data_IF_023826443906
#
_entry.id   IF_023826443906
#
_cell.length_a   1.000
_cell.length_b   1.000
_cell.length_c   1.000
_cell.angle_alpha   90.00
_cell.angle_beta   90.00
_cell.angle_gamma   90.00
#
_symmetry.space_group_name_H-M   'P 1'
#
loop_
_entity.id
_entity.type
_entity.pdbx_description
1 polymer ?
#
# COMPACT_ATOMS: atom_id res chain seq x y z
N UNK A 1 -24.83 -3.03 -0.09
CA UNK A 1 -23.85 -1.96 -0.60
C UNK A 1 -22.78 -2.19 -0.54
N UNK A 2 -22.17 -1.77 -1.92
CA UNK A 2 -20.93 -2.17 -1.69
C UNK A 2 -20.38 -0.58 -2.15
N UNK A 3 -19.23 -0.27 -0.97
CA UNK A 3 -18.41 0.73 -0.76
C UNK A 3 -17.18 0.55 -1.96
N UNK A 4 -17.53 0.76 -3.16
CA UNK A 4 -16.09 0.21 -4.22
C UNK A 4 -15.74 1.76 -3.80
N UNK A 5 -14.36 1.59 -4.04
CA UNK A 5 -13.71 3.13 -4.56
C UNK A 5 -12.92 2.79 -5.79
N UNK A 6 -12.83 3.67 -6.43
CA UNK A 6 -11.93 3.62 -8.05
C UNK A 6 -10.86 4.87 -7.91
N UNK A 7 -9.74 4.86 -8.09
CA UNK A 7 -9.36 6.10 -7.75
C UNK A 7 -8.11 5.50 -9.36
N UNK A 8 -8.18 6.75 -10.22
CA UNK A 8 -7.67 7.30 -11.64
C UNK A 8 -7.95 5.65 -12.29
N UNK A 9 -9.22 4.97 -12.47
CA UNK A 9 -9.71 3.75 -13.29
C UNK A 9 -9.37 2.81 -12.37
N UNK A 10 -8.42 2.60 -11.10
CA UNK A 10 -8.14 1.61 -10.78
C UNK A 10 -9.29 1.43 -9.69
N UNK A 11 -9.95 0.01 -9.30
CA UNK A 11 -11.18 -0.24 -8.18
C UNK A 11 -9.90 -1.21 -7.28
N UNK A 12 -10.32 -0.23 -5.76
CA UNK A 12 -9.44 -0.89 -4.99
C UNK A 12 -10.15 -2.25 -4.26
N UNK A 13 -9.57 -3.36 -4.02
CA UNK A 13 -9.95 -4.27 -2.92
C UNK A 13 -11.22 -4.60 -2.98
N UNK A 14 -12.43 -5.38 -2.89
CA UNK A 14 -13.39 -5.31 -1.48
C UNK A 14 -12.63 -5.49 -0.27
N UNK A 15 -12.03 -6.26 0.14
CA UNK A 15 -11.50 -6.62 1.38
C UNK A 15 -11.27 -5.30 1.85
N UNK A 16 -9.72 -3.99 0.88
CA UNK A 16 -10.04 -2.93 1.51
C UNK A 16 -11.32 -2.07 1.89
N UNK A 17 -11.61 -2.01 0.94
CA UNK A 17 -13.06 -1.09 0.95
C UNK A 17 -13.84 -1.54 2.46
N UNK A 18 -13.86 -2.80 2.93
CA UNK A 18 -14.65 -2.92 4.05
C UNK A 18 -14.19 -2.80 5.32
N UNK A 19 -12.89 -2.67 5.15
CA UNK A 19 -12.03 -2.42 6.21
C UNK A 19 -11.92 -0.47 6.54
N UNK A 20 -11.45 0.09 5.23
CA UNK A 20 -11.59 1.33 5.55
C UNK A 20 -13.16 1.61 5.77
N UNK A 21 -14.16 1.33 5.65
CA UNK A 21 -15.59 2.24 6.42
C UNK A 21 -15.91 1.44 7.68
N UNK A 22 -15.15 0.66 8.72
CA UNK A 22 -15.27 0.64 9.96
C UNK A 22 -14.55 1.89 10.75
N UNK A 23 -13.16 2.31 9.69
CA UNK A 23 -12.39 3.32 10.18
C UNK A 23 -12.82 5.00 10.01
N UNK A 24 -13.79 4.77 9.02
CA UNK A 24 -14.19 6.10 8.78
C UNK A 24 -14.72 6.92 9.58
N UNK A 25 -15.10 7.24 10.66
CA UNK A 25 -15.62 7.58 11.86
C UNK A 25 -14.42 7.67 13.16
N UNK A 26 -13.14 7.23 12.53
CA UNK A 26 -12.08 7.50 13.34
C UNK A 26 -11.36 8.45 12.33
N UNK A 27 -11.52 9.09 11.12
CA UNK A 27 -10.52 9.80 10.19
C UNK A 27 -9.54 8.38 9.78
N UNK A 28 -10.06 7.34 10.12
CA UNK A 28 -8.83 6.71 9.09
C UNK A 28 -8.01 5.60 10.14
N UNK A 29 -8.08 6.41 11.13
CA UNK A 29 -7.03 6.05 12.63
C UNK A 29 -7.00 4.65 12.65
N UNK A 30 -6.65 3.10 12.13
CA UNK A 30 -6.64 2.00 12.99
C UNK A 30 -5.76 1.73 13.88
N UNK A 31 -4.36 2.35 13.85
CA UNK A 31 -3.37 1.68 14.18
C UNK A 31 -2.78 0.67 14.97
N UNK A 32 -2.97 -0.50 13.71
CA UNK A 32 -3.24 -1.60 13.65
C UNK A 32 -1.78 -2.07 13.88
N UNK A 33 -1.19 -3.04 14.50
CA UNK A 33 0.14 -3.80 14.94
C UNK A 33 0.64 -5.10 14.55
N UNK A 34 1.78 -5.68 13.75
CA UNK A 34 2.34 -6.41 13.06
C UNK A 34 2.17 -7.82 14.28
N UNK A 35 1.12 -8.59 14.07
CA UNK A 35 1.39 -10.08 14.64
C UNK A 35 2.64 -10.51 15.08
N UNK A 36 3.72 -10.27 14.20
CA UNK A 36 5.21 -10.77 14.22
C UNK A 36 5.58 -9.70 13.15
N UNK A 37 6.89 -9.43 13.63
CA UNK A 37 7.82 -8.47 12.66
C UNK A 37 8.61 -9.00 11.09
N UNK A 38 7.42 -9.85 10.51
CA UNK A 38 7.38 -10.28 9.18
C UNK A 38 6.42 -10.12 8.61
N UNK A 39 7.26 -9.94 6.82
CA UNK A 39 6.01 -9.69 5.78
C UNK A 39 5.42 -11.14 5.39
N UNK A 40 4.76 -10.96 4.33
CA UNK A 40 3.84 -12.27 3.95
C UNK A 40 5.19 -12.87 3.59
N UNK A 41 5.82 -12.73 3.42
CA UNK A 41 6.98 -13.74 2.46
C UNK A 41 8.14 -13.91 3.65
N UNK A 42 7.95 -13.68 4.94
CA UNK A 42 8.84 -13.61 6.03
C UNK A 42 10.18 -13.20 6.60
N UNK A 43 10.19 -12.21 5.34
CA UNK A 43 11.33 -11.01 5.35
C UNK A 43 10.62 -10.43 6.93
N UNK A 44 12.01 -10.05 7.13
CA UNK A 44 11.74 -8.86 8.76
C UNK A 44 11.57 -7.57 8.26
N UNK A 45 10.00 -6.96 8.66
CA UNK A 45 9.32 -6.08 8.82
C UNK A 45 8.70 -5.91 10.34
N UNK A 46 9.18 -3.69 9.73
CA UNK A 46 8.64 -2.78 11.42
C UNK A 46 8.26 -1.93 10.87
N UNK A 47 6.74 -2.16 11.14
CA UNK A 47 5.86 -0.75 10.70
C UNK A 47 4.70 -1.13 11.39
N UNK A 48 3.92 -0.07 11.39
CA UNK A 48 2.56 -0.24 12.24
C UNK A 48 1.78 0.55 10.69
N UNK A 49 0.53 0.12 10.52
CA UNK A 49 -0.84 0.43 9.83
C UNK A 49 -1.38 1.13 11.16
N UNK A 50 -1.12 2.93 10.54
CA UNK A 50 -1.18 3.91 11.12
C UNK A 50 -2.99 4.57 11.21
N UNK A 51 -2.73 4.44 9.73
CA UNK A 51 -4.49 5.11 9.14
C UNK A 51 -4.47 4.48 7.76
N UNK A 52 -5.80 4.57 7.42
CA UNK A 52 -6.10 4.76 6.05
C UNK A 52 -7.25 5.47 5.38
N UNK A 53 -7.68 5.06 4.81
CA UNK A 53 -8.15 6.47 3.98
C UNK A 53 -9.68 5.69 3.27
N UNK A 54 -11.05 6.12 3.47
CA UNK A 54 -12.23 5.48 2.50
C UNK A 54 -12.57 6.73 1.94
N UNK A 55 -12.28 7.80 1.72
CA UNK A 55 -12.78 9.14 1.23
C UNK A 55 -12.22 8.91 0.08
N UNK A 56 -13.00 8.98 -1.41
CA UNK A 56 -12.34 8.83 -2.64
C UNK A 56 -11.43 10.09 -2.97
N UNK A 57 -11.60 11.01 -2.65
CA UNK A 57 -11.09 12.26 -2.72
C UNK A 57 -9.64 12.23 -1.96
N UNK A 58 -9.75 11.91 -1.39
CA UNK A 58 -8.25 12.10 -0.38
C UNK A 58 -7.61 10.76 -0.90
N UNK A 59 -7.85 9.65 -1.11
CA UNK A 59 -7.17 8.55 -1.65
C UNK A 59 -6.48 9.36 -3.20
N UNK A 60 -7.24 10.23 -3.95
CA UNK A 60 -6.52 10.31 -5.13
C UNK A 60 -5.75 11.38 -4.82
N UNK A 61 -6.05 12.59 -3.91
CA UNK A 61 -5.11 13.54 -3.62
C UNK A 61 -3.59 12.84 -3.30
N UNK A 62 -3.86 12.26 -2.43
CA UNK A 62 -2.42 11.56 -1.66
C UNK A 62 -1.89 10.90 -3.04
N UNK A 63 -2.43 9.86 -3.83
CA UNK A 63 -2.14 9.32 -4.92
C UNK A 63 -1.38 9.93 -5.88
N UNK A 64 -2.04 11.20 -6.21
CA UNK A 64 -1.65 11.73 -7.32
C UNK A 64 -0.34 12.83 -6.71
N UNK A 65 -0.08 13.14 -5.46
CA UNK A 65 0.99 13.69 -4.94
C UNK A 65 2.15 12.68 -5.09
N UNK A 66 2.15 11.78 -4.60
CA UNK A 66 2.98 10.50 -5.20
C UNK A 66 4.23 11.04 -6.40
N UNK A 67 3.83 11.06 -7.53
CA UNK A 67 4.63 11.98 -8.83
C UNK A 67 5.38 13.00 -8.62
N UNK A 68 4.73 13.82 -7.03
CA UNK A 68 5.49 14.77 -7.23
C UNK A 68 6.83 14.51 -6.07
N UNK A 69 6.64 13.87 -5.20
CA UNK A 69 7.48 13.41 -4.62
C UNK A 69 9.06 12.50 -5.03
N UNK A 70 7.97 11.33 -5.78
CA UNK A 70 9.14 10.32 -5.89
C UNK A 70 9.61 10.21 -7.51
N UNK A 71 9.16 10.79 -8.33
CA UNK A 71 9.48 10.30 -9.87
C UNK A 71 10.29 11.70 -10.16
N UNK A 72 10.07 13.16 -9.23
CA UNK A 72 11.71 14.02 -10.02
C UNK A 72 12.81 13.33 -9.14
N UNK A 73 12.75 12.81 -8.20
CA UNK A 73 14.08 12.50 -7.22
C UNK A 73 15.08 11.11 -7.83
N UNK A 74 14.05 10.32 -8.51
CA UNK A 74 14.45 8.90 -9.54
C UNK A 74 14.36 8.18 -8.44
N UNK A 75 13.76 7.79 -7.31
CA UNK A 75 13.47 6.67 -6.48
C UNK A 75 12.52 5.85 -6.83
N UNK A 76 12.21 5.35 -7.26
CA UNK A 76 11.41 4.61 -7.82
C UNK A 76 11.10 2.99 -7.24
N UNK A 77 11.99 2.13 -6.85
CA UNK A 77 12.09 1.43 -6.46
C UNK A 77 13.36 0.32 -6.46
N UNK A 78 13.32 -1.15 -5.82
CA UNK A 78 14.69 -1.84 -5.96
C UNK A 78 14.82 -2.33 -7.38
N UNK A 79 15.78 -1.90 -8.50
CA UNK A 79 16.30 -2.03 -9.61
C UNK A 79 17.44 -3.56 -9.44
N UNK A 80 17.00 -3.98 -8.94
CA UNK A 80 18.06 -5.37 -8.44
C UNK A 80 17.73 -6.65 -9.29
N UNK A 81 18.52 -6.72 -9.96
CA UNK A 81 18.46 -8.06 -11.33
C UNK A 81 18.48 -9.10 -10.75
N UNK A 82 18.42 -9.22 -9.25
CA UNK A 82 18.01 -10.40 -8.85
C UNK A 82 16.70 -11.03 -8.59
N UNK A 83 15.83 -11.13 -9.56
CA UNK A 83 14.24 -11.26 -9.55
C UNK A 83 13.81 -12.36 -8.84
N UNK A 84 14.70 -12.96 -8.09
CA UNK A 84 14.51 -14.27 -7.09
C UNK A 84 13.99 -13.88 -5.85
N UNK A 85 13.95 -12.50 -5.48
CA UNK A 85 13.56 -12.13 -4.43
C UNK A 85 11.81 -11.64 -4.77
N UNK A 86 11.03 -12.44 -3.47
CA UNK A 86 9.84 -11.62 -4.12
C UNK A 86 9.28 -10.65 -3.08
N UNK A 87 10.27 -9.58 -2.65
CA UNK A 87 10.08 -8.18 -2.18
C UNK A 87 10.67 -7.57 -3.36
N UNK A 88 11.47 -7.60 -4.34
CA UNK A 88 11.82 -6.79 -5.49
C UNK A 88 10.49 -6.65 -6.21
N UNK A 89 10.38 -5.33 -6.63
CA UNK A 89 9.78 -4.75 -7.69
C UNK A 89 10.51 -3.99 -9.07
N UNK A 90 9.94 -3.77 -9.81
CA UNK A 90 10.70 -3.33 -10.94
C UNK A 90 10.24 -1.54 -10.37
N UNK A 91 11.18 -0.77 -10.88
CA UNK A 91 11.77 0.36 -11.14
C UNK A 91 9.96 1.26 -11.14
N UNK A 92 9.57 2.10 -10.35
CA UNK A 92 8.46 2.73 -10.86
C UNK A 92 8.71 4.36 -11.30
N UNK A 93 8.45 4.12 -12.70
CA UNK A 93 8.86 5.53 -13.43
C UNK A 93 7.48 6.31 -13.71
N UNK A 94 6.69 5.84 -13.27
CA UNK A 94 5.02 7.23 -12.99
C UNK A 94 4.21 6.10 -11.82
N UNK A 95 3.44 6.69 -11.52
CA UNK A 95 2.11 6.54 -10.58
C UNK A 95 0.90 5.67 -10.91
N UNK A 96 0.60 5.58 -12.47
CA UNK A 96 -0.58 5.88 -12.67
C UNK A 96 -1.65 4.51 -12.47
N UNK A 97 -0.50 3.16 -12.27
CA UNK A 97 -1.37 2.22 -11.53
C UNK A 97 -0.77 1.76 -10.36
N UNK A 98 -0.75 3.00 -9.70
CA UNK A 98 0.10 3.07 -8.28
C UNK A 98 -1.24 3.73 -7.22
N UNK A 99 -1.79 3.11 -6.24
CA UNK A 99 -2.75 3.91 -5.11
C UNK A 99 -2.20 3.75 -3.94
N UNK A 100 -1.63 5.21 -3.28
CA UNK A 100 -1.53 5.28 -1.76
C UNK A 100 -2.56 4.59 -1.13
N UNK A 101 -2.71 4.22 -0.48
CA UNK A 101 -3.97 3.83 0.48
C UNK A 101 -3.84 4.31 2.27
N UNK A 102 -2.98 4.06 2.57
CA UNK A 102 -2.25 4.12 3.86
C UNK A 102 -1.37 4.69 4.10
N UNK A 103 -1.07 4.96 5.53
CA UNK A 103 0.45 5.25 6.07
C UNK A 103 0.92 4.58 7.29
N UNK A 104 2.14 4.21 7.29
CA UNK A 104 2.42 3.77 8.56
C UNK A 104 2.38 4.67 10.00
N UNK A 105 3.13 4.46 11.01
CA UNK A 105 3.41 5.13 12.05
C UNK A 105 4.30 6.77 11.87
N UNK A 106 5.20 6.37 11.23
CA UNK A 106 6.10 7.46 10.75
C UNK A 106 6.11 8.16 10.01
N UNK A 107 4.73 7.83 8.87
CA UNK A 107 3.65 8.40 7.94
C UNK A 107 4.64 8.01 6.42
N UNK A 108 5.46 7.21 6.21
CA UNK A 108 5.55 6.46 5.00
C UNK A 108 4.43 5.65 4.72
N UNK A 109 4.69 5.33 3.32
CA UNK A 109 3.37 5.20 2.33
C UNK A 109 3.36 3.96 2.25
N UNK A 110 1.85 2.96 2.42
CA UNK A 110 1.50 1.87 1.73
C UNK A 110 0.74 1.92 0.69
N UNK A 111 0.86 1.42 -0.29
CA UNK A 111 -0.02 1.23 -1.52
C UNK A 111 -0.10 0.53 -2.20
N UNK A 112 -1.15 0.31 -3.09
CA UNK A 112 -1.78 -1.01 -4.02
C UNK A 112 -0.94 -0.63 -5.37
N UNK A 113 -0.10 -1.61 -5.86
CA UNK A 113 0.83 -1.84 -7.04
C UNK A 113 -0.30 -2.67 -8.17
N UNK A 114 -0.92 -1.90 -9.16
CA UNK A 114 -1.70 -2.72 -10.14
C UNK A 114 -0.96 -3.11 -11.34
N UNK A 115 0.43 -2.57 -11.55
CA UNK A 115 1.46 -3.05 -12.31
C UNK A 115 0.96 -4.48 -13.06
N UNK A 116 1.26 -5.25 -11.90
CA UNK A 116 0.98 -6.73 -12.90
C UNK A 116 -0.01 -7.55 -13.24
N UNK A 117 -1.08 -7.16 -12.10
CA UNK A 117 -2.65 -7.13 -12.16
C UNK A 117 -3.30 -6.37 -11.61
N UNK A 118 -4.63 -5.93 -12.52
CA UNK A 118 -5.20 -5.11 -12.63
C UNK A 118 -6.80 -5.32 -11.32
N UNK A 119 -7.11 -7.15 -11.47
CA UNK A 119 -7.63 -7.36 -10.45
C UNK A 119 -7.25 -7.64 -8.87
N UNK A 120 -5.43 -8.20 -8.88
CA UNK A 120 -5.62 -8.34 -7.55
C UNK A 120 -4.31 -7.53 -7.54
N UNK A 121 -4.19 -6.37 -6.58
CA UNK A 121 -2.90 -5.73 -6.52
C UNK A 121 -2.12 -6.30 -5.50
N UNK A 122 -0.53 -6.20 -5.62
CA UNK A 122 -0.27 -6.28 -4.63
C UNK A 122 0.33 -5.09 -3.56
N UNK A 123 0.66 -5.18 -2.06
CA UNK A 123 1.09 -4.29 -1.52
C UNK A 123 2.40 -4.15 -1.46
N UNK A 124 2.77 -2.52 -1.59
CA UNK A 124 4.21 -2.01 -1.84
C UNK A 124 4.02 -0.88 -0.16
N UNK A 125 5.30 -1.03 -0.08
CA UNK A 125 5.67 0.50 1.00
C UNK A 125 7.01 1.02 0.95
N UNK A 126 7.14 2.02 0.94
CA UNK A 126 8.29 2.88 1.24
C UNK A 126 9.17 2.82 2.29
N UNK A 127 10.32 2.23 2.52
CA UNK A 127 11.06 2.00 3.70
C UNK A 127 12.10 2.50 3.24
N UNK A 128 12.30 3.55 3.81
CA UNK A 128 13.35 4.29 3.92
C UNK A 128 13.91 5.07 2.38
N UNK A 129 14.36 4.66 1.88
CA UNK A 129 15.21 4.34 0.82
C UNK A 129 14.51 3.59 -0.59
N UNK A 130 13.42 2.85 -0.32
CA UNK A 130 13.17 2.57 -1.55
C UNK A 130 11.95 1.78 -1.55
N UNK A 131 10.91 1.60 -2.34
CA UNK A 131 9.90 0.43 -2.56
C UNK A 131 9.97 -0.89 -2.51
N UNK A 132 9.07 -1.61 -1.57
CA UNK A 132 9.30 -2.88 -1.18
C UNK A 132 7.83 -3.62 -1.21
N UNK A 133 8.39 -5.00 -1.77
CA UNK A 133 6.70 -5.70 -1.91
C UNK A 133 6.30 -6.13 -0.59
N UNK A 134 5.43 -6.13 -0.20
CA UNK A 134 5.31 -6.42 1.37
C UNK A 134 4.76 -7.70 1.63
N UNK A 135 3.03 -7.69 0.26
CA UNK A 135 2.14 -8.93 0.34
C UNK A 135 1.63 -9.06 -1.24
N UNK A 136 1.08 -10.21 -1.69
CA UNK A 136 0.77 -10.48 -2.88
C UNK A 136 -0.65 -10.19 -3.15
N UNK A 137 -1.50 -9.38 -1.87
CA UNK A 137 -3.04 -9.16 -1.88
C UNK A 137 -3.19 -8.41 -0.67
N UNK A 138 -4.43 -7.71 -0.84
CA UNK A 138 -4.55 -6.70 0.53
C UNK A 138 -5.02 -7.95 1.61
N UNK A 139 -5.73 -8.77 1.10
CA UNK A 139 -5.89 -9.65 2.52
C UNK A 139 -4.83 -10.50 3.11
N UNK A 140 -3.95 -11.02 2.30
CA UNK A 140 -2.57 -11.43 2.71
C UNK A 140 -1.98 -10.24 3.46
N UNK A 141 -1.89 -8.86 3.42
CA UNK A 141 -1.43 -7.99 4.06
C UNK A 141 -1.96 -7.56 5.58
N UNK A 142 -3.38 -8.09 5.04
CA UNK A 142 -3.98 -7.40 6.61
C UNK A 142 -3.64 -8.18 7.45
N UNK A 143 -3.83 -9.75 6.77
CA UNK A 143 -3.38 -10.74 8.29
C UNK A 143 -2.36 -10.49 8.86
N UNK A 144 -1.40 -9.86 8.58
CA UNK A 144 -0.24 -9.74 9.11
C UNK A 144 -0.67 -8.77 10.20
N UNK A 145 -1.45 -7.83 11.07
CA UNK A 145 -1.50 -7.34 11.70
C UNK A 145 -2.82 -7.49 12.71
N UNK A 146 -2.96 -7.26 14.33
CA UNK A 146 -3.66 -7.41 14.62
C UNK A 146 -5.20 -7.26 14.74
N UNK A 147 -5.88 -7.56 14.76
CA UNK A 147 -7.60 -7.39 15.19
C UNK A 147 -7.50 -6.69 16.44
N UNK A 148 -7.26 -6.16 16.70
CA UNK A 148 -7.74 -5.60 18.22
C UNK A 148 -9.11 -4.53 18.11
#
# INVERSE_FOLDING_TARGET
MSNQLTINGLQLPASYCALAAKYEGFDGFCNLKLKNPKDSFGYPLECELAQIYSNEQKLKEITDSLNNYFVPDGYYGELDSNDTDPESLKDITDFKKIVCFGIAGDGSQFCFDFRDCANVPTVIWWEDDHWRKISNSFEEFICLFSNS
#
